data_IF_988868586603
#
_entry.id   IF_988868586603
#
_cell.length_a   1.000
_cell.length_b   1.000
_cell.length_c   1.000
_cell.angle_alpha   90.00
_cell.angle_beta   90.00
_cell.angle_gamma   90.00
#
_symmetry.space_group_name_H-M   'P 1'
#
loop_
_entity.id
_entity.type
_entity.pdbx_description
1 polymer ?
#
# COMPACT_ATOMS: atom_id res chain seq x y z
N UNK A 1 20.04 -31.54 -48.90
CA UNK A 1 18.55 -32.35 -47.65
C UNK A 1 18.48 -31.23 -46.55
N UNK A 2 17.92 -30.22 -46.91
CA UNK A 2 17.07 -29.15 -46.30
C UNK A 2 15.42 -29.12 -46.05
N UNK A 3 15.28 -30.18 -45.94
CA UNK A 3 13.56 -30.27 -45.94
C UNK A 3 12.72 -31.19 -44.89
N UNK A 4 13.69 -31.63 -44.09
CA UNK A 4 13.15 -32.39 -43.16
C UNK A 4 13.37 -32.03 -41.58
N UNK A 5 14.09 -31.05 -41.60
CA UNK A 5 14.39 -30.59 -40.17
C UNK A 5 13.62 -29.56 -39.62
N UNK A 6 12.20 -29.14 -40.19
CA UNK A 6 11.05 -27.74 -40.08
C UNK A 6 10.08 -29.35 -39.28
N UNK A 7 10.24 -29.86 -38.95
CA UNK A 7 8.65 -31.04 -39.08
C UNK A 7 8.40 -31.30 -37.76
N UNK A 8 9.89 -31.34 -36.58
CA UNK A 8 10.22 -31.77 -35.67
C UNK A 8 10.27 -30.98 -34.47
N UNK A 9 10.67 -29.44 -34.42
CA UNK A 9 10.71 -28.66 -33.58
C UNK A 9 9.62 -27.97 -33.61
N UNK A 10 8.15 -28.15 -34.03
CA UNK A 10 7.40 -27.39 -33.45
C UNK A 10 6.67 -27.93 -32.64
N UNK A 11 7.10 -29.16 -31.95
CA UNK A 11 5.90 -29.94 -30.89
C UNK A 11 6.54 -29.68 -29.77
N UNK A 12 6.84 -28.45 -29.12
CA UNK A 12 6.81 -28.91 -28.11
C UNK A 12 6.32 -26.88 -27.29
N UNK A 13 6.36 -26.31 -28.33
CA UNK A 13 5.87 -24.97 -27.49
C UNK A 13 4.68 -24.93 -27.18
N UNK A 14 4.03 -25.32 -26.86
CA UNK A 14 1.87 -25.58 -26.65
C UNK A 14 1.71 -25.70 -25.49
N UNK A 15 3.16 -25.25 -24.33
CA UNK A 15 2.29 -25.26 -23.00
C UNK A 15 2.13 -23.93 -22.39
N UNK A 16 0.08 -23.03 -22.45
CA UNK A 16 0.17 -22.25 -22.56
C UNK A 16 0.27 -21.27 -21.03
N UNK A 17 -0.10 -20.52 -20.75
CA UNK A 17 -0.42 -19.84 -19.70
C UNK A 17 -1.71 -20.58 -19.59
N UNK A 18 -1.69 -21.52 -18.08
CA UNK A 18 -2.77 -21.71 -17.53
C UNK A 18 -3.30 -21.08 -16.28
N UNK A 19 -3.83 -19.90 -17.03
CA UNK A 19 -5.10 -19.28 -15.78
C UNK A 19 -5.58 -20.40 -14.75
N UNK A 20 -4.78 -20.26 -13.50
CA UNK A 20 -5.59 -21.04 -12.87
C UNK A 20 -6.72 -20.67 -12.26
N UNK A 21 -7.61 -21.74 -12.24
CA UNK A 21 -9.16 -21.16 -11.77
C UNK A 21 -9.63 -22.65 -10.67
N UNK A 22 -10.22 -22.39 -9.63
CA UNK A 22 -10.69 -23.82 -9.03
C UNK A 22 -12.18 -23.53 -9.81
N UNK A 23 -12.49 -24.85 -10.14
CA UNK A 23 -13.75 -25.85 -10.17
C UNK A 23 -14.72 -25.74 -9.31
N UNK A 24 -15.79 -25.66 -8.82
CA UNK A 24 -16.60 -26.30 -7.98
C UNK A 24 -17.21 -27.26 -8.44
N UNK A 25 -17.82 -28.13 -7.19
CA UNK A 25 -18.46 -29.47 -7.34
C UNK A 25 -19.49 -29.70 -8.29
N UNK A 26 -20.16 -27.86 -8.47
CA UNK A 26 -21.33 -28.00 -9.37
C UNK A 26 -20.87 -27.82 -11.10
N UNK A 27 -19.44 -27.36 -11.29
CA UNK A 27 -19.09 -27.47 -12.52
C UNK A 27 -18.82 -25.50 -12.40
N UNK A 28 -19.43 -24.97 -11.63
CA UNK A 28 -18.99 -23.46 -12.28
C UNK A 28 -17.18 -22.89 -11.77
N UNK A 29 -17.14 -21.95 -12.14
CA UNK A 29 -15.61 -21.73 -12.41
C UNK A 29 -15.15 -20.37 -11.36
N UNK A 30 -14.35 -20.04 -10.79
CA UNK A 30 -13.88 -19.58 -8.93
C UNK A 30 -12.61 -19.07 -9.48
N UNK A 31 -12.02 -17.56 -9.51
CA UNK A 31 -10.76 -17.36 -9.40
C UNK A 31 -9.57 -18.34 -8.52
N UNK A 32 -8.74 -18.26 -8.54
CA UNK A 32 -7.28 -19.60 -8.20
C UNK A 32 -7.27 -19.52 -6.72
N UNK A 33 -7.65 -17.99 -6.29
CA UNK A 33 -7.53 -17.53 -4.78
C UNK A 33 -8.82 -17.44 -4.14
N UNK A 34 -10.30 -17.82 -4.75
CA UNK A 34 -11.12 -17.76 -4.23
C UNK A 34 -11.66 -19.18 -3.71
N UNK A 35 -12.48 -19.33 -2.88
CA UNK A 35 -13.47 -20.65 -2.27
C UNK A 35 -15.02 -20.60 -2.44
N UNK A 36 -14.88 -21.86 -2.99
CA UNK A 36 -16.61 -21.68 -3.41
C UNK A 36 -16.92 -22.26 -2.41
N UNK A 37 -17.93 -21.72 -2.15
CA UNK A 37 -19.37 -21.61 -1.22
C UNK A 37 -20.47 -21.99 -1.64
N UNK A 38 -21.25 -22.72 -0.91
CA UNK A 38 -22.60 -23.25 -1.26
C UNK A 38 -23.70 -22.10 -1.21
N UNK A 39 -24.28 -21.65 -2.24
CA UNK A 39 -25.27 -20.63 -2.27
C UNK A 39 -26.99 -21.42 -2.29
N UNK A 40 -27.83 -20.56 -2.56
CA UNK A 40 -29.36 -21.14 -2.63
C UNK A 40 -29.33 -21.55 -4.20
N UNK A 41 -28.33 -20.69 -5.42
CA UNK A 41 -28.87 -21.31 -6.33
C UNK A 41 -27.46 -22.24 -7.13
N UNK A 42 -26.91 -22.57 -6.49
CA UNK A 42 -25.68 -23.52 -6.42
C UNK A 42 -24.39 -23.34 -5.24
N UNK A 43 -23.20 -23.00 -6.19
CA UNK A 43 -21.95 -22.26 -5.81
C UNK A 43 -21.75 -20.77 -6.17
N UNK A 44 -21.24 -20.37 -4.88
CA UNK A 44 -20.16 -18.70 -5.64
C UNK A 44 -19.15 -18.76 -4.66
N UNK A 45 -18.56 -18.06 -5.53
CA UNK A 45 -16.89 -17.87 -5.14
C UNK A 45 -16.98 -16.30 -3.90
N UNK A 46 -16.00 -17.25 -3.14
CA UNK A 46 -16.06 -16.19 -2.13
C UNK A 46 -14.11 -15.64 -2.10
N UNK A 47 -14.21 -14.73 -2.38
CA UNK A 47 -13.15 -14.08 -2.69
C UNK A 47 -11.77 -14.34 -1.33
N UNK A 48 -12.05 -14.77 -0.45
CA UNK A 48 -11.51 -14.48 0.27
C UNK A 48 -10.72 -16.35 0.44
N UNK A 49 -9.28 -16.82 0.21
CA UNK A 49 -8.49 -18.22 0.27
C UNK A 49 -8.42 -18.83 1.34
N UNK A 50 -9.48 -20.21 1.58
CA UNK A 50 -9.55 -21.01 2.51
C UNK A 50 -10.67 -20.46 3.34
N UNK A 51 -11.46 -20.03 2.27
CA UNK A 51 -12.83 -19.29 3.58
C UNK A 51 -13.82 -19.94 4.10
N UNK A 52 -14.49 -19.43 5.35
CA UNK A 52 -15.60 -19.72 6.03
C UNK A 52 -16.56 -19.35 5.62
N UNK A 53 -17.71 -20.79 5.09
CA UNK A 53 -18.75 -20.67 4.14
C UNK A 53 -19.89 -20.19 4.74
N UNK A 54 -20.51 -19.57 5.36
CA UNK A 54 -21.38 -19.20 6.15
C UNK A 54 -23.42 -19.51 6.16
N UNK A 55 -23.92 -20.16 7.40
CA UNK A 55 -25.00 -21.18 7.22
C UNK A 55 -26.34 -20.28 6.31
N UNK A 56 -25.76 -18.94 6.08
CA UNK A 56 -26.75 -18.17 5.23
C UNK A 56 -26.71 -18.50 4.03
N UNK A 57 -25.92 -18.91 3.08
CA UNK A 57 -26.28 -19.60 2.01
C UNK A 57 -25.90 -18.41 0.68
N UNK A 58 -25.26 -16.82 1.42
CA UNK A 58 -25.53 -15.97 0.73
C UNK A 58 -24.07 -15.16 1.35
N UNK A 59 -23.39 -15.91 2.74
CA UNK A 59 -22.20 -15.17 2.70
C UNK A 59 -20.43 -16.01 3.40
N UNK A 60 -19.49 -14.94 2.98
CA UNK A 60 -18.89 -15.80 3.24
C UNK A 60 -17.52 -15.22 4.49
N UNK A 61 -16.59 -16.08 5.25
CA UNK A 61 -15.93 -14.62 6.07
C UNK A 61 -14.50 -15.56 5.71
N UNK A 62 -13.72 -14.75 5.83
CA UNK A 62 -12.27 -14.98 6.29
C UNK A 62 -11.65 -16.21 7.06
N UNK A 63 -10.75 -17.06 6.43
CA UNK A 63 -10.05 -18.58 7.49
C UNK A 63 -9.97 -17.75 8.96
N UNK A 64 -10.62 -18.08 9.44
CA UNK A 64 -10.49 -18.51 11.42
C UNK A 64 -11.23 -17.16 11.79
N UNK A 65 -12.34 -17.26 10.97
CA UNK A 65 -13.39 -16.21 11.40
C UNK A 65 -14.88 -17.65 11.33
N UNK A 66 -15.58 -17.07 12.52
CA UNK A 66 -16.84 -17.40 12.48
C UNK A 66 -17.99 -16.45 12.39
N UNK A 67 -18.88 -16.99 11.60
CA UNK A 67 -19.90 -16.54 11.07
C UNK A 67 -21.44 -16.06 12.13
N UNK A 68 -21.25 -14.56 12.39
CA UNK A 68 -22.47 -14.37 13.55
C UNK A 68 -23.50 -13.95 12.37
N UNK A 69 -24.25 -14.93 12.57
CA UNK A 69 -25.51 -14.53 11.62
C UNK A 69 -26.57 -12.86 12.11
N UNK A 70 -26.76 -13.12 13.30
CA UNK A 70 -27.31 -12.08 14.42
C UNK A 70 -26.59 -10.27 13.44
N UNK A 71 -25.27 -10.39 14.05
CA UNK A 71 -24.83 -9.42 13.51
C UNK A 71 -24.38 -8.47 12.02
N UNK A 72 -24.36 -10.28 10.80
CA UNK A 72 -23.92 -10.30 10.08
C UNK A 72 -22.19 -9.80 9.98
N UNK A 73 -21.66 -10.09 11.09
CA UNK A 73 -20.20 -10.10 11.15
C UNK A 73 -19.70 -11.34 11.22
N UNK A 74 -18.35 -11.09 10.48
CA UNK A 74 -16.87 -12.45 10.81
C UNK A 74 -16.95 -12.18 11.97
N UNK A 75 -16.49 -13.25 13.12
CA UNK A 75 -16.30 -12.94 14.59
C UNK A 75 -14.91 -13.58 14.82
N UNK A 76 -13.73 -13.43 15.22
CA UNK A 76 -12.74 -14.60 16.11
C UNK A 76 -13.00 -15.02 17.64
N UNK A 77 -12.94 -16.21 17.75
CA UNK A 77 -13.27 -16.72 18.78
C UNK A 77 -12.18 -16.11 20.22
N UNK A 78 -11.28 -16.10 19.88
CA UNK A 78 -10.17 -15.35 20.41
C UNK A 78 -9.68 -14.09 20.81
N UNK A 79 -10.27 -13.16 20.28
CA UNK A 79 -9.98 -11.82 19.51
C UNK A 79 -11.53 -11.48 19.47
N UNK A 80 -12.31 -10.95 20.45
CA UNK A 80 -13.84 -10.54 20.74
C UNK A 80 -13.79 -8.60 19.82
N UNK A 81 -12.44 -8.20 19.49
CA UNK A 81 -12.55 -6.75 18.78
C UNK A 81 -12.03 -7.19 17.29
N UNK A 82 -11.89 -8.15 16.82
CA UNK A 82 -11.69 -8.11 15.20
C UNK A 82 -13.24 -8.85 15.17
N UNK A 83 -13.88 -7.82 14.49
CA UNK A 83 -15.06 -8.34 13.47
C UNK A 83 -15.48 -7.59 12.19
N UNK A 84 -15.33 -8.11 11.39
CA UNK A 84 -15.67 -7.54 9.99
C UNK A 84 -16.70 -8.13 9.65
N UNK A 85 -17.36 -7.08 8.40
CA UNK A 85 -18.89 -7.66 7.96
C UNK A 85 -18.50 -8.81 6.78
N UNK A 86 -19.61 -9.72 6.92
CA UNK A 86 -20.03 -10.74 5.81
C UNK A 86 -19.60 -10.28 4.40
N UNK A 87 -18.84 -11.02 3.71
CA UNK A 87 -18.79 -10.86 2.32
C UNK A 87 -19.92 -11.71 1.81
N UNK A 88 -20.39 -11.12 1.00
CA UNK A 88 -21.43 -11.51 -0.49
C UNK A 88 -20.88 -12.35 -1.09
N UNK A 89 -21.40 -13.57 -1.09
CA UNK A 89 -21.04 -14.51 -2.26
C UNK A 89 -20.72 -14.24 -3.78
N UNK A 90 -19.53 -13.96 -4.49
CA UNK A 90 -20.16 -13.56 -5.83
C UNK A 90 -20.55 -15.08 -6.68
N UNK A 91 -21.78 -14.29 -7.61
CA UNK A 91 -22.32 -15.99 -8.43
C UNK A 91 -20.91 -16.28 -9.08
N UNK A 92 -20.43 -17.37 -8.69
CA UNK A 92 -19.88 -18.34 -9.73
C UNK A 92 -19.41 -18.15 -11.35
N UNK A 93 -18.61 -17.90 -12.03
CA UNK A 93 -18.99 -17.81 -13.83
C UNK A 93 -19.29 -18.91 -14.46
N UNK A 94 -20.19 -19.23 -14.91
CA UNK A 94 -20.55 -20.05 -15.71
C UNK A 94 -19.52 -20.56 -16.87
N UNK A 95 -19.72 -21.61 -17.34
CA UNK A 95 -18.77 -21.37 -18.11
C UNK A 95 -18.60 -20.95 -19.84
N UNK A 96 -18.13 -19.49 -19.75
CA UNK A 96 -18.08 -18.97 -21.06
C UNK A 96 -17.18 -19.64 -22.29
N UNK A 97 -17.15 -19.78 -23.26
CA UNK A 97 -16.62 -19.99 -24.23
C UNK A 97 -15.85 -19.25 -24.58
N UNK A 98 -14.59 -19.43 -25.12
CA UNK A 98 -12.96 -18.57 -24.99
C UNK A 98 -12.56 -17.55 -26.35
N UNK A 99 -12.48 -16.14 -26.06
CA UNK A 99 -12.27 -15.29 -26.80
C UNK A 99 -10.51 -14.93 -26.19
N UNK A 100 -9.77 -15.02 -27.49
CA UNK A 100 -8.62 -14.49 -27.42
C UNK A 100 -7.73 -13.57 -26.61
N UNK A 101 -6.28 -14.03 -26.33
CA UNK A 101 -6.17 -12.31 -25.97
C UNK A 101 -4.38 -11.99 -26.85
N UNK A 102 -4.40 -10.35 -27.27
CA UNK A 102 -3.21 -9.61 -27.79
C UNK A 102 -2.32 -9.68 -26.53
N UNK A 103 -0.84 -9.91 -26.47
CA UNK A 103 0.01 -9.78 -26.19
C UNK A 103 0.48 -8.15 -26.36
N UNK A 104 1.58 -7.42 -25.61
CA UNK A 104 2.84 -7.44 -25.31
C UNK A 104 3.26 -6.34 -24.07
N UNK A 105 4.42 -6.95 -23.08
CA UNK A 105 5.34 -6.65 -23.50
C UNK A 105 6.09 -7.28 -21.92
N UNK A 106 6.97 -7.63 -22.48
CA UNK A 106 8.06 -8.88 -21.43
C UNK A 106 9.22 -7.62 -21.27
N UNK A 107 10.10 -7.24 -19.68
CA UNK A 107 11.35 -8.19 -19.67
C UNK A 107 11.78 -7.30 -18.68
N UNK A 108 11.55 -8.56 -17.25
CA UNK A 108 13.54 -8.91 -17.12
C UNK A 108 13.91 -9.02 -16.00
N UNK A 109 14.11 -8.87 -14.76
CA UNK A 109 15.44 -10.25 -14.87
C UNK A 109 15.53 -11.21 -13.73
N UNK A 110 16.31 -12.36 -13.88
CA UNK A 110 16.05 -13.63 -13.55
C UNK A 110 17.07 -13.79 -12.00
N UNK A 111 16.47 -14.17 -11.13
CA UNK A 111 17.81 -15.65 -10.38
C UNK A 111 17.01 -16.29 -9.78
N UNK A 112 16.90 -17.69 -9.65
CA UNK A 112 16.48 -18.72 -8.62
C UNK A 112 18.15 -19.20 -7.97
N UNK A 113 18.03 -19.31 -6.69
CA UNK A 113 18.05 -20.32 -5.62
C UNK A 113 17.93 -19.99 -4.36
N UNK A 114 17.86 -20.88 -3.27
CA UNK A 114 16.46 -21.43 -3.04
C UNK A 114 16.15 -21.11 -1.45
N UNK A 115 14.57 -21.64 -0.95
CA UNK A 115 14.36 -21.71 0.49
C UNK A 115 15.35 -21.09 1.55
N UNK A 116 14.98 -19.56 1.82
CA UNK A 116 15.03 -19.15 3.90
C UNK A 116 14.02 -18.38 3.26
N UNK A 117 13.08 -18.74 4.30
CA UNK A 117 11.85 -18.39 5.07
C UNK A 117 12.06 -16.94 5.27
N UNK A 118 11.79 -16.38 3.61
CA UNK A 118 12.58 -14.44 3.79
C UNK A 118 10.94 -14.14 4.23
N UNK A 119 10.43 -13.85 4.98
CA UNK A 119 9.41 -12.45 5.08
C UNK A 119 9.28 -11.75 4.22
N UNK A 120 8.78 -11.71 3.25
CA UNK A 120 8.99 -10.86 1.58
C UNK A 120 8.34 -9.02 1.51
N UNK A 121 9.10 -8.72 2.54
CA UNK A 121 9.00 -7.07 2.67
C UNK A 121 8.29 -6.38 1.71
N UNK A 122 7.19 -5.40 2.02
CA UNK A 122 6.62 -4.08 1.13
C UNK A 122 7.51 -3.30 1.17
N UNK A 123 8.31 -3.13 -0.42
CA UNK A 123 8.84 -2.12 0.02
C UNK A 123 8.68 -0.70 -0.14
N UNK A 124 8.54 0.02 0.11
CA UNK A 124 7.40 1.59 -0.03
C UNK A 124 8.28 2.16 -0.27
N UNK A 125 9.56 2.67 -0.01
CA UNK A 125 11.06 3.13 -0.36
C UNK A 125 11.60 2.50 0.04
N UNK A 126 13.24 3.63 -0.03
CA UNK A 126 14.18 3.01 0.78
C UNK A 126 14.90 2.79 2.13
N UNK A 127 14.06 3.38 2.92
CA UNK A 127 14.14 3.60 4.56
C UNK A 127 12.55 3.04 4.66
N UNK A 128 11.55 2.62 4.39
CA UNK A 128 10.28 2.37 4.65
C UNK A 128 9.65 1.08 4.11
N UNK A 129 9.10 0.28 5.03
CA UNK A 129 8.91 -1.12 4.87
C UNK A 129 7.79 -0.86 4.82
N UNK A 130 7.02 -2.22 4.89
CA UNK A 130 5.85 -2.91 5.15
C UNK A 130 5.80 -4.32 5.37
N UNK A 131 4.97 -5.02 6.46
CA UNK A 131 4.99 -6.29 6.46
C UNK A 131 4.32 -7.11 5.24
N UNK A 132 4.74 -8.54 5.15
CA UNK A 132 3.72 -9.16 4.15
C UNK A 132 2.60 -8.98 3.90
N UNK A 133 1.85 -8.61 2.36
CA UNK A 133 0.43 -8.82 2.63
C UNK A 133 -0.46 -7.50 2.94
N UNK A 134 0.45 -6.48 2.96
CA UNK A 134 0.06 -5.29 3.68
C UNK A 134 0.29 -4.41 2.19
N UNK A 135 0.05 -2.96 1.75
CA UNK A 135 -0.11 -1.84 0.85
C UNK A 135 0.82 -0.46 1.83
N UNK A 136 1.88 0.08 0.63
CA UNK A 136 2.38 1.02 1.37
C UNK A 136 1.42 2.72 0.96
N UNK A 137 0.92 3.36 2.24
CA UNK A 137 -0.20 4.33 1.83
C UNK A 137 0.77 5.76 2.34
N UNK A 138 1.40 6.53 1.41
CA UNK A 138 1.67 7.95 1.60
C UNK A 138 0.45 8.95 2.13
N UNK A 139 1.81 9.42 3.40
CA UNK A 139 0.70 10.32 4.14
C UNK A 139 0.85 11.61 3.61
N UNK A 140 0.35 12.82 3.57
CA UNK A 140 0.50 14.23 3.05
C UNK A 140 1.27 14.92 3.73
N UNK A 141 2.12 14.64 4.84
CA UNK A 141 3.10 14.83 5.15
C UNK A 141 4.40 14.49 4.84
N UNK A 142 4.20 13.10 4.17
CA UNK A 142 5.68 12.49 3.45
C UNK A 142 6.02 11.41 4.08
N UNK A 143 4.95 10.78 5.31
CA UNK A 143 5.24 9.42 5.81
C UNK A 143 4.64 8.43 5.21
N UNK A 144 5.37 7.31 5.38
CA UNK A 144 4.37 5.79 5.38
C UNK A 144 4.11 5.54 6.27
N UNK A 145 2.70 4.69 6.15
CA UNK A 145 1.94 3.65 7.06
C UNK A 145 1.22 2.33 6.16
N UNK A 146 1.18 1.64 6.55
CA UNK A 146 0.90 0.45 6.18
C UNK A 146 -0.69 0.02 6.52
N UNK A 147 -1.41 -0.05 4.90
CA UNK A 147 -2.52 -0.44 4.95
C UNK A 147 -2.31 -1.83 5.06
N UNK A 148 -3.47 -2.67 6.22
CA UNK A 148 -3.28 -4.01 6.07
C UNK A 148 -3.69 -4.87 5.05
N UNK A 149 -4.96 -3.83 3.81
CA UNK A 149 -5.41 -4.44 2.37
C UNK A 149 -4.08 -4.66 1.35
N UNK A 150 -3.66 -5.68 0.77
CA UNK A 150 -2.97 -5.77 -0.25
C UNK A 150 -3.95 -6.59 -1.39
N UNK A 151 -4.55 -5.69 -2.44
CA UNK A 151 -3.93 -4.16 -2.47
C UNK A 151 -5.17 -3.42 -1.45
N UNK A 152 -4.50 -2.69 -1.04
CA UNK A 152 -5.74 -1.08 -0.13
C UNK A 152 -5.65 -0.07 -1.24
N UNK A 153 -6.76 0.15 -1.04
CA UNK A 153 -6.47 1.67 -1.47
C UNK A 153 -6.24 3.04 -0.68
N UNK A 154 -5.50 3.54 -0.38
CA UNK A 154 -4.87 4.83 0.04
C UNK A 154 -6.12 5.78 0.38
N UNK A 155 -6.35 6.48 1.37
CA UNK A 155 -7.37 7.38 1.17
C UNK A 155 -6.28 8.59 1.25
N UNK A 156 -6.79 9.93 1.03
CA UNK A 156 -6.52 11.06 0.64
C UNK A 156 -5.97 11.77 2.14
N UNK A 157 -6.08 11.10 2.78
CA UNK A 157 -5.65 12.12 4.28
C UNK A 157 -4.61 11.05 4.82
N UNK A 158 -3.92 10.15 3.95
CA UNK A 158 -2.85 9.49 4.31
C UNK A 158 -3.14 7.97 5.63
N UNK A 159 -3.77 8.47 6.39
CA UNK A 159 -4.16 7.77 7.76
C UNK A 159 -5.05 6.34 7.50
N UNK A 160 -5.89 6.41 6.72
CA UNK A 160 -6.86 5.44 6.36
C UNK A 160 -6.90 4.79 5.10
N UNK A 161 -7.06 3.44 4.96
CA UNK A 161 -7.25 2.92 3.86
C UNK A 161 -8.50 2.22 2.96
N UNK A 162 -8.77 1.79 2.63
CA UNK A 162 -10.63 0.45 2.34
C UNK A 162 -9.74 -0.39 1.67
N UNK A 163 -10.45 -1.61 1.67
CA UNK A 163 -10.10 -2.85 1.20
C UNK A 163 -10.18 -2.67 -0.48
N UNK A 164 -10.28 -3.64 -1.23
CA UNK A 164 -9.92 -3.18 -2.92
C UNK A 164 -11.19 -3.43 -2.89
N UNK A 165 -11.70 -2.51 -4.00
CA UNK A 165 -13.38 -2.15 -4.81
C UNK A 165 -14.01 -0.65 -4.19
N UNK A 166 -13.27 -0.81 -2.35
CA UNK A 166 -13.76 0.88 -1.98
C UNK A 166 -13.34 2.02 -1.81
N UNK A 167 -13.95 2.95 -2.12
CA UNK A 167 -13.79 4.23 -1.76
C UNK A 167 -13.52 4.41 -0.50
N UNK A 168 -13.04 5.73 -0.31
CA UNK A 168 -12.73 6.95 0.90
C UNK A 168 -14.09 7.72 0.96
N UNK A 169 -15.20 8.03 1.90
CA UNK A 169 -16.05 8.80 1.88
C UNK A 169 -14.96 10.24 1.50
N UNK A 170 -15.65 11.27 1.73
CA UNK A 170 -15.12 12.59 1.93
C UNK A 170 -14.43 13.20 3.40
N UNK A 171 -15.49 12.86 4.43
CA UNK A 171 -15.17 13.08 5.75
C UNK A 171 -13.91 11.61 6.20
N UNK A 172 -13.52 10.83 5.27
CA UNK A 172 -12.04 9.92 5.88
C UNK A 172 -12.97 9.02 7.12
N UNK A 173 -14.27 8.74 7.17
CA UNK A 173 -14.99 8.06 8.29
C UNK A 173 -15.49 6.69 7.67
N UNK A 174 -16.01 6.58 6.48
CA UNK A 174 -16.33 5.19 5.90
C UNK A 174 -15.65 5.02 4.39
N UNK A 175 -15.68 3.54 4.56
CA UNK A 175 -15.48 2.98 3.04
C UNK A 175 -16.86 2.76 2.88
N UNK A 176 -16.77 3.37 1.49
CA UNK A 176 -17.56 3.48 0.42
C UNK A 176 -17.95 2.85 -1.05
N UNK A 177 -18.85 2.04 -1.33
CA UNK A 177 -18.92 1.39 -2.58
C UNK A 177 -20.60 1.40 -2.99
N UNK A 178 -20.78 1.85 -4.08
CA UNK A 178 -22.15 2.52 -4.90
C UNK A 178 -22.83 2.70 -3.98
N UNK A 179 -22.80 3.81 -3.57
CA UNK A 179 -23.36 4.40 -2.02
C UNK A 179 -23.83 3.75 -0.71
N UNK A 180 -23.29 2.41 -0.70
CA UNK A 180 -23.12 1.95 0.57
C UNK A 180 -22.11 2.08 1.19
N UNK A 181 -22.16 2.41 2.82
CA UNK A 181 -21.65 2.85 3.92
C UNK A 181 -21.00 1.84 4.66
N UNK A 182 -19.71 1.17 4.31
CA UNK A 182 -19.46 0.66 5.39
C UNK A 182 -18.36 1.57 6.56
N UNK A 183 -18.62 0.93 7.75
CA UNK A 183 -17.53 1.75 8.71
C UNK A 183 -15.77 1.44 8.50
N UNK A 184 -15.10 2.52 8.80
CA UNK A 184 -13.90 1.95 9.19
C UNK A 184 -14.04 1.51 10.57
N UNK A 185 -13.02 0.25 10.55
CA UNK A 185 -13.04 -0.77 12.02
C UNK A 185 -12.51 0.93 13.25
N UNK A 186 -13.66 0.78 14.18
CA UNK A 186 -13.06 2.15 15.10
C UNK A 186 -11.63 1.75 15.81
N UNK A 187 -10.64 2.53 15.31
CA UNK A 187 -9.69 2.84 15.92
C UNK A 187 -9.84 3.08 17.43
N UNK A 188 -9.20 2.24 18.30
CA UNK A 188 -8.62 2.78 19.69
C UNK A 188 -7.82 4.00 18.67
N UNK A 189 -7.10 5.00 19.84
CA UNK A 189 -5.88 5.38 19.49
C UNK A 189 -4.32 4.20 18.93
N UNK A 190 -4.51 4.33 18.21
CA UNK A 190 -3.35 2.97 18.11
C UNK A 190 -2.17 4.19 17.57
N UNK A 191 -1.16 4.20 18.01
CA UNK A 191 -0.06 4.54 18.35
C UNK A 191 0.33 3.74 16.29
N UNK A 192 0.78 4.84 15.65
CA UNK A 192 1.04 4.31 14.80
C UNK A 192 1.94 3.16 14.86
N UNK A 193 2.12 1.87 14.39
CA UNK A 193 3.35 1.70 14.18
C UNK A 193 4.31 1.81 13.41
N UNK A 194 5.15 2.83 13.75
CA UNK A 194 6.30 3.26 13.16
C UNK A 194 7.11 1.65 12.32
N UNK A 195 7.53 2.37 10.81
CA UNK A 195 7.88 1.64 10.47
C UNK A 195 9.37 1.00 10.84
N UNK A 196 9.24 0.26 10.97
CA UNK A 196 10.52 -0.75 11.72
C UNK A 196 11.56 -0.08 11.46
N UNK A 197 12.71 0.61 12.35
CA UNK A 197 13.97 1.06 12.01
C UNK A 197 14.78 -0.36 11.80
N UNK A 198 15.32 -0.97 11.17
CA UNK A 198 16.54 -1.53 10.86
C UNK A 198 17.41 -0.99 11.76
N UNK A 199 18.04 -1.32 12.75
CA UNK A 199 19.25 -1.26 13.57
C UNK A 199 20.01 -2.08 13.46
N UNK A 200 21.49 -1.43 12.78
CA UNK A 200 23.09 -2.31 12.71
C UNK A 200 23.40 -1.60 13.21
N UNK A 201 23.62 -2.23 14.80
CA UNK A 201 24.88 -2.32 15.09
C UNK A 201 26.27 -2.73 14.14
N UNK A 202 26.98 -1.76 14.05
CA UNK A 202 28.34 -1.62 14.85
C UNK A 202 28.83 -0.49 13.73
N UNK A 203 30.19 0.17 13.69
CA UNK A 203 30.67 0.33 15.13
C UNK A 203 31.72 1.77 14.98
N UNK A 204 31.93 2.41 15.98
CA UNK A 204 32.97 3.52 16.54
C UNK A 204 33.26 4.57 15.03
N UNK A 205 33.25 6.02 16.09
CA UNK A 205 34.04 7.12 16.39
C UNK A 205 33.52 7.99 15.76
N UNK A 206 33.20 8.84 16.54
CA UNK A 206 33.69 10.35 17.24
C UNK A 206 33.81 11.12 15.95
N UNK A 207 33.38 11.84 15.19
CA UNK A 207 33.39 13.50 15.16
C UNK A 207 32.29 13.99 14.78
N UNK A 208 31.67 14.99 15.32
CA UNK A 208 30.16 15.32 15.71
C UNK A 208 30.28 16.22 13.83
N UNK A 209 29.46 15.55 13.24
CA UNK A 209 28.86 15.61 11.65
C UNK A 209 28.71 16.96 11.63
N UNK A 210 29.44 18.06 11.80
CA UNK A 210 28.56 19.19 11.76
C UNK A 210 28.64 19.58 10.12
N UNK A 211 26.95 19.74 9.61
CA UNK A 211 27.20 20.14 8.31
C UNK A 211 26.82 21.78 8.16
N UNK A 212 27.32 22.40 6.99
CA UNK A 212 26.82 23.49 7.18
C UNK A 212 24.67 23.74 6.77
N UNK A 213 24.90 24.81 7.24
CA UNK A 213 22.70 24.83 7.45
C UNK A 213 22.67 25.16 5.22
N UNK A 214 21.87 24.57 4.91
CA UNK A 214 21.68 25.26 3.95
C UNK A 214 20.81 26.17 3.64
N UNK A 215 20.72 27.02 2.55
CA UNK A 215 20.21 27.90 2.25
C UNK A 215 18.68 27.82 1.50
N UNK A 216 17.27 28.75 2.16
CA UNK A 216 16.16 28.36 1.70
C UNK A 216 15.65 29.01 0.23
N UNK A 217 15.14 29.01 -0.96
CA UNK A 217 14.66 29.47 -2.04
C UNK A 217 13.49 30.43 -1.89
N UNK A 218 13.24 31.48 -2.92
CA UNK A 218 11.88 31.76 -2.51
C UNK A 218 10.52 30.88 -3.08
N UNK A 219 9.35 30.62 -2.64
CA UNK A 219 8.24 30.32 -3.03
C UNK A 219 7.89 30.48 -4.04
N UNK A 220 7.48 30.15 -5.27
CA UNK A 220 7.03 30.46 -6.56
C UNK A 220 5.13 30.84 -6.26
N UNK A 221 5.10 31.71 -6.87
CA UNK A 221 3.58 31.58 -7.07
C UNK A 221 3.10 31.54 -8.41
N UNK A 222 3.42 31.01 -9.59
CA UNK A 222 3.36 30.12 -10.64
C UNK A 222 2.54 28.42 -10.29
N UNK A 223 1.67 28.26 -11.45
CA UNK A 223 1.00 26.93 -10.98
C UNK A 223 2.08 26.67 -12.54
N UNK A 224 3.68 26.00 -11.82
CA UNK A 224 4.56 25.24 -12.75
C UNK A 224 4.40 23.56 -12.43
N UNK A 225 4.60 22.70 -13.61
CA UNK A 225 4.26 21.48 -14.22
C UNK A 225 3.67 20.41 -12.93
N UNK A 226 3.32 19.77 -13.42
CA UNK A 226 2.76 18.36 -12.31
C UNK A 226 3.88 17.56 -11.50
N UNK A 227 3.66 18.18 -10.48
CA UNK A 227 4.95 17.38 -9.26
C UNK A 227 5.49 18.44 -8.36
N UNK A 228 4.82 20.04 -8.11
CA UNK A 228 4.92 21.03 -7.12
C UNK A 228 4.72 20.74 -6.04
N UNK A 229 5.34 20.82 -4.77
CA UNK A 229 5.29 20.91 -3.36
C UNK A 229 4.26 22.21 -3.06
N UNK A 230 2.99 22.22 -3.21
CA UNK A 230 2.21 22.99 -2.63
C UNK A 230 2.43 23.52 -1.08
N UNK A 231 2.74 24.66 -0.43
CA UNK A 231 2.38 25.03 0.39
C UNK A 231 1.81 25.85 1.15
N UNK A 232 0.69 26.46 -0.02
CA UNK A 232 -0.46 27.60 0.31
C UNK A 232 -1.36 27.19 -0.66
N UNK A 233 -2.45 28.18 -0.60
CA UNK A 233 -3.05 28.52 -2.05
C UNK A 233 -2.80 29.21 -3.02
N UNK A 234 -1.38 30.13 -2.79
CA UNK A 234 -0.66 30.69 -3.80
C UNK A 234 0.68 30.55 -4.17
N UNK A 235 1.29 30.30 -2.99
CA UNK A 235 2.66 29.38 -3.16
C UNK A 235 3.00 27.89 -3.30
N UNK A 236 4.24 27.72 -4.33
CA UNK A 236 4.37 26.22 -4.10
C UNK A 236 6.13 26.53 -4.49
N UNK A 237 6.47 25.12 -4.18
CA UNK A 237 7.76 24.86 -4.45
C UNK A 237 8.42 23.80 -5.30
N UNK A 238 9.45 23.72 -5.68
CA UNK A 238 9.49 22.48 -6.60
C UNK A 238 9.55 20.94 -5.96
N UNK A 239 9.22 20.45 -7.16
CA UNK A 239 9.24 19.09 -6.87
C UNK A 239 10.55 18.09 -5.91
N UNK A 240 10.51 17.53 -4.64
CA UNK A 240 11.35 17.39 -3.55
C UNK A 240 11.74 18.31 -2.50
N UNK A 241 11.45 19.79 -2.78
CA UNK A 241 11.55 20.60 -1.92
C UNK A 241 10.39 20.57 -0.79
N UNK A 242 10.41 20.83 0.15
CA UNK A 242 9.79 20.96 1.45
C UNK A 242 9.50 22.97 1.72
N UNK A 243 8.68 22.91 2.37
CA UNK A 243 8.09 24.27 2.64
C UNK A 243 8.25 24.99 3.92
N UNK A 244 8.83 26.22 4.19
CA UNK A 244 9.57 26.53 5.24
C UNK A 244 8.99 28.68 4.85
N UNK A 245 8.00 28.50 6.11
CA UNK A 245 7.16 29.95 6.82
C UNK A 245 8.32 30.26 7.61
N UNK A 246 8.29 31.79 7.06
CA UNK A 246 8.88 32.56 7.33
C UNK A 246 8.71 33.39 8.64
N UNK A 247 9.14 34.27 9.44
CA UNK A 247 8.32 34.99 10.67
C UNK A 247 7.82 36.14 9.98
N UNK A 248 8.11 36.77 8.78
CA UNK A 248 7.14 37.70 8.26
C UNK A 248 6.00 37.06 7.26
N UNK A 249 5.63 35.46 7.39
CA UNK A 249 4.79 34.90 7.31
C UNK A 249 4.99 34.79 5.44
N UNK A 250 5.67 34.84 5.09
CA UNK A 250 5.88 34.28 3.66
C UNK A 250 6.49 32.69 3.46
N UNK A 251 6.23 32.38 2.74
CA UNK A 251 6.86 31.31 2.05
C UNK A 251 8.50 30.84 1.73
N UNK A 252 9.40 29.93 2.10
CA UNK A 252 10.36 29.89 1.55
C UNK A 252 10.30 28.26 1.33
N UNK A 253 11.67 27.54 0.20
CA UNK A 253 11.50 26.26 -0.29
C UNK A 253 13.06 25.96 0.30
N UNK A 254 12.86 25.00 1.08
CA UNK A 254 14.09 23.82 1.57
C UNK A 254 13.92 22.85 0.33
N UNK A 255 15.17 22.49 -0.04
CA UNK A 255 15.68 21.85 -1.38
C UNK A 255 16.02 20.33 -0.52
N UNK A 256 15.30 20.16 0.71
CA UNK A 256 15.33 18.79 1.66
C UNK A 256 13.92 18.61 1.32
N UNK A 257 13.22 17.17 1.28
CA UNK A 257 12.10 16.89 1.14
C UNK A 257 11.72 16.97 2.43
N UNK A 258 12.48 16.39 3.32
CA UNK A 258 11.90 16.68 5.20
C UNK A 258 12.69 17.24 5.91
N UNK A 259 13.28 18.55 5.03
CA UNK A 259 14.00 19.89 6.12
C UNK A 259 13.51 19.98 6.78
N UNK A 260 14.31 20.14 8.19
CA UNK A 260 13.79 20.97 9.24
C UNK A 260 14.63 22.40 8.79
N UNK A 261 12.99 23.43 8.93
CA UNK A 261 13.41 25.11 8.88
C UNK A 261 13.75 25.53 10.06
N UNK A 262 15.15 26.19 9.97
CA UNK A 262 15.47 27.16 11.57
C UNK A 262 14.74 27.93 11.28
N UNK A 263 14.54 28.86 12.67
CA UNK A 263 13.69 29.55 13.24
C UNK A 263 14.14 31.32 12.70
N UNK A 264 15.65 31.50 11.86
CA UNK A 264 15.30 32.61 11.07
C UNK A 264 14.59 32.14 9.62
N UNK A 265 14.34 31.73 9.28
CA UNK A 265 13.60 31.21 8.39
C UNK A 265 14.12 31.49 6.84
N UNK A 266 15.16 31.72 7.28
CA UNK A 266 16.48 31.55 6.05
C UNK A 266 17.14 30.51 5.53
N UNK A 267 17.22 29.75 6.97
CA UNK A 267 18.05 28.53 6.71
C UNK A 267 17.16 27.29 6.89
N UNK A 268 17.67 25.83 6.15
CA UNK A 268 17.22 24.45 6.83
C UNK A 268 17.88 23.56 7.05
N UNK A 269 17.79 22.45 7.78
CA UNK A 269 18.78 21.49 7.77
C UNK A 269 17.93 20.19 7.34
N UNK A 270 18.94 19.22 7.05
CA UNK A 270 18.35 17.93 6.43
C UNK A 270 17.57 16.99 7.56
N UNK A 271 16.54 16.28 7.25
CA UNK A 271 15.85 15.68 8.47
C UNK A 271 16.77 15.05 8.94
N UNK A 272 16.41 14.80 10.70
CA UNK A 272 17.22 14.47 11.61
C UNK A 272 18.23 15.07 12.10
N UNK A 273 18.58 16.18 11.41
CA UNK A 273 19.49 17.66 12.10
C UNK A 273 18.67 18.81 12.52
N UNK A 274 18.93 19.07 13.64
CA UNK A 274 18.63 20.35 14.26
C UNK A 274 19.88 21.79 14.08
N UNK A 275 19.31 23.00 13.92
CA UNK A 275 20.02 24.25 13.89
C UNK A 275 20.63 24.56 14.86
N UNK A 276 21.69 24.58 14.68
CA UNK A 276 22.49 25.48 15.38
C UNK A 276 22.75 26.50 15.21
N UNK A 277 21.85 27.69 15.78
CA UNK A 277 22.24 29.14 15.43
C UNK A 277 23.78 29.88 15.63
N UNK A 278 24.64 29.26 16.54
CA UNK A 278 25.60 29.95 16.76
C UNK A 278 26.80 29.73 15.96
N UNK A 279 26.52 28.68 15.70
CA UNK A 279 27.88 27.67 14.56
C UNK A 279 27.10 28.12 13.11
N UNK A 280 25.92 28.20 12.87
CA UNK A 280 25.40 28.75 11.33
C UNK A 280 25.42 26.79 11.19
N UNK A 281 25.41 25.87 11.47
CA UNK A 281 25.64 24.42 11.63
C UNK A 281 24.52 23.57 11.63
N UNK A 282 23.80 22.42 11.03
CA UNK A 282 22.86 21.35 11.51
C UNK A 282 24.06 20.32 12.21
N UNK A 283 23.61 20.01 13.30
CA UNK A 283 24.17 19.30 14.22
C UNK A 283 22.89 17.95 14.82
N UNK A 284 23.72 16.93 14.59
CA UNK A 284 22.74 15.49 15.18
C UNK A 284 22.18 15.86 16.15
N UNK A 285 21.04 15.59 16.87
CA UNK A 285 20.39 15.27 18.27
C UNK A 285 21.16 14.41 19.38
N UNK A 286 22.16 15.15 20.38
CA UNK A 286 22.26 14.72 20.98
C UNK A 286 21.74 13.41 21.73
N UNK A 287 22.15 12.16 21.66
CA UNK A 287 21.75 11.28 22.06
C UNK A 287 22.11 10.87 24.01
#
# INVERSE_FOLDING_TARGET
MWRFTLCLVLGVFAWGFASCSITCPDGHVCSDLATCCVTKDGYGCCQYPKAVCCSDMAHCCPSGFSCNLATQMCEKENEPWVSVPMVETEAAEKPSTPVQPVSTVLELENNLVPDQQKSSVVHCDNYFYCPDYTTCCRHPSQAWFCCPYSPGRCCLDGYHCCPYGYDCDYSYTHCIRRGLRYPFTPKQPLTSVPAAHISTLEDKSSLQEQTPMKAVTEASSSNGEAGVTRCDSMFYCPAGASCCKRPDGQWSCCPYPLGKCCADGQHCCQYGYTCDPSSMTCRTPAS
#
